data_IF_101766654318
#
_entry.id   IF_101766654318
#
_cell.length_a   1.000
_cell.length_b   1.000
_cell.length_c   1.000
_cell.angle_alpha   90.00
_cell.angle_beta   90.00
_cell.angle_gamma   90.00
#
_symmetry.space_group_name_H-M   'P 1'
#
loop_
_entity.id
_entity.type
_entity.pdbx_description
1 polymer ?
#
# COMPACT_ATOMS: atom_id res chain seq x y z
N UNK A 1 -16.56 2.41 20.32
CA UNK A 1 -15.62 2.95 19.45
C UNK A 1 -15.11 2.31 18.25
N UNK A 2 -15.72 3.17 17.04
CA UNK A 2 -14.99 2.99 15.72
C UNK A 2 -14.06 2.67 15.49
N UNK A 3 -13.28 1.91 14.97
CA UNK A 3 -11.63 1.94 14.87
C UNK A 3 -10.98 2.56 14.02
N UNK A 4 -10.18 3.64 14.36
CA UNK A 4 -9.66 4.66 13.39
C UNK A 4 -9.07 4.10 12.84
N UNK A 5 -9.07 4.46 11.15
CA UNK A 5 -8.54 3.67 9.67
C UNK A 5 -7.35 5.02 10.03
N UNK A 6 -6.29 4.03 9.49
CA UNK A 6 -4.77 4.77 9.09
C UNK A 6 -5.16 4.76 7.51
N UNK A 7 -4.41 5.84 6.96
CA UNK A 7 -3.99 6.09 5.83
C UNK A 7 -2.96 6.92 5.53
N UNK A 8 -1.94 6.83 4.27
CA UNK A 8 -0.64 7.11 4.54
C UNK A 8 -0.38 8.15 3.54
N UNK A 9 0.01 9.29 3.47
CA UNK A 9 0.26 10.65 2.82
C UNK A 9 1.83 10.49 1.94
N UNK A 10 1.73 10.67 0.91
CA UNK A 10 2.95 10.87 0.59
C UNK A 10 3.33 12.68 0.16
N UNK A 11 4.39 12.93 1.34
CA UNK A 11 4.83 14.63 0.94
C UNK A 11 5.99 14.60 0.61
N UNK A 12 6.28 14.87 -0.34
CA UNK A 12 7.63 14.80 -0.91
C UNK A 12 8.50 16.27 -0.42
N UNK A 13 9.79 16.02 0.13
CA UNK A 13 10.53 17.07 0.17
C UNK A 13 12.04 17.69 -0.58
N UNK A 14 11.76 18.75 -1.04
CA UNK A 14 12.65 20.11 -1.68
C UNK A 14 13.98 19.75 -0.65
N UNK A 15 14.54 19.24 -0.61
CA UNK A 15 16.19 18.73 0.02
C UNK A 15 17.44 19.52 -0.80
N UNK A 16 17.52 20.33 -0.26
CA UNK A 16 19.08 20.44 -0.88
C UNK A 16 20.31 19.21 -1.16
N UNK A 17 21.06 19.31 -2.32
CA UNK A 17 22.23 18.01 -1.68
C UNK A 17 22.75 17.96 -0.83
N UNK A 18 23.11 18.61 0.16
CA UNK A 18 23.71 18.34 1.48
C UNK A 18 22.64 17.52 2.65
N UNK A 19 21.31 18.08 2.36
CA UNK A 19 20.17 17.99 3.49
C UNK A 19 20.13 16.27 3.03
N UNK A 20 20.11 15.75 1.27
CA UNK A 20 19.88 14.95 0.71
C UNK A 20 21.33 13.82 1.30
N UNK A 21 22.29 14.38 1.05
CA UNK A 21 23.35 13.79 1.90
C UNK A 21 22.81 13.20 3.12
N UNK A 22 22.90 14.09 3.70
CA UNK A 22 22.61 13.70 5.66
C UNK A 22 21.34 12.96 5.96
N UNK A 23 20.13 12.98 5.11
CA UNK A 23 19.15 11.71 5.08
C UNK A 23 19.67 10.83 4.87
N UNK A 24 21.05 10.62 3.86
CA UNK A 24 21.14 9.30 3.41
C UNK A 24 22.05 8.59 4.79
N UNK A 25 22.98 9.56 5.00
CA UNK A 25 23.28 9.47 6.23
C UNK A 25 22.60 8.70 7.23
N UNK A 26 21.45 9.22 7.86
CA UNK A 26 20.40 8.81 8.62
C UNK A 26 20.38 7.63 8.22
N UNK A 27 19.58 7.21 7.37
CA UNK A 27 19.18 6.14 6.37
C UNK A 27 20.26 4.84 6.78
N UNK A 28 21.40 5.17 6.57
CA UNK A 28 22.52 4.30 6.64
C UNK A 28 22.80 3.94 7.46
N UNK A 29 23.10 4.72 9.00
CA UNK A 29 23.05 4.48 10.40
C UNK A 29 21.95 3.91 11.00
N UNK A 30 20.87 4.29 10.89
CA UNK A 30 19.44 3.33 11.17
C UNK A 30 19.58 1.86 10.78
N UNK A 31 20.01 1.54 8.87
CA UNK A 31 19.80 0.10 8.62
C UNK A 31 20.94 -0.21 9.39
N UNK A 32 22.27 0.06 10.07
CA UNK A 32 23.08 -0.07 10.42
C UNK A 32 22.60 -1.08 12.12
N UNK A 33 21.99 -0.26 12.98
CA UNK A 33 21.16 -0.37 13.98
C UNK A 33 20.60 -1.46 13.97
N UNK A 34 19.80 -1.49 12.88
CA UNK A 34 18.44 -2.89 12.75
C UNK A 34 19.05 -4.07 12.35
N UNK A 35 20.37 -3.82 11.14
CA UNK A 35 21.08 -5.04 11.40
C UNK A 35 21.79 -5.47 12.38
N UNK A 36 22.52 -5.06 13.46
CA UNK A 36 22.84 -5.45 14.62
C UNK A 36 22.18 -6.26 15.56
N UNK A 37 20.91 -4.98 15.58
CA UNK A 37 19.70 -5.83 16.67
C UNK A 37 19.15 -6.95 16.20
N UNK A 38 18.89 -7.04 14.45
CA UNK A 38 18.02 -7.89 14.58
C UNK A 38 19.05 -9.37 14.51
N UNK A 39 20.42 -9.37 14.91
CA UNK A 39 21.34 -10.61 15.38
C UNK A 39 20.78 -10.58 17.25
N UNK A 40 20.87 -9.84 17.82
CA UNK A 40 20.78 -9.68 19.43
C UNK A 40 18.94 -10.15 19.35
N UNK A 41 17.71 -9.54 18.44
CA UNK A 41 16.46 -10.31 18.64
C UNK A 41 16.45 -11.94 18.07
N UNK A 42 17.07 -12.38 16.70
CA UNK A 42 16.97 -13.29 16.25
C UNK A 42 17.60 -14.63 17.31
N UNK A 43 18.85 -14.29 18.14
CA UNK A 43 19.15 -14.89 19.14
C UNK A 43 19.00 -15.43 20.35
N UNK A 44 17.20 -14.48 20.87
CA UNK A 44 17.01 -14.29 21.56
C UNK A 44 15.82 -14.38 21.61
N UNK A 45 15.20 -14.95 20.58
CA UNK A 45 13.81 -14.99 20.26
C UNK A 45 12.62 -15.67 20.78
N UNK A 46 12.86 -16.94 21.23
CA UNK A 46 12.02 -17.57 22.24
C UNK A 46 11.67 -16.81 23.66
N UNK A 47 13.20 -16.34 24.17
CA UNK A 47 12.91 -15.44 25.47
C UNK A 47 12.03 -14.18 25.36
N UNK A 48 12.61 -13.43 24.12
CA UNK A 48 11.66 -11.99 23.93
C UNK A 48 10.36 -12.25 23.43
N UNK A 49 9.97 -13.13 22.89
CA UNK A 49 8.27 -13.53 22.71
C UNK A 49 7.61 -13.44 24.36
N UNK A 50 8.25 -14.37 25.28
CA UNK A 50 7.13 -14.59 26.48
C UNK A 50 7.48 -13.21 27.57
N UNK A 51 8.20 -12.43 26.85
CA UNK A 51 8.30 -11.01 27.95
C UNK A 51 6.89 -10.11 28.08
N UNK A 52 6.89 -9.18 28.65
CA UNK A 52 5.38 -8.45 28.89
C UNK A 52 5.77 -7.55 28.33
N UNK A 53 6.75 -6.80 27.77
CA UNK A 53 7.02 -5.45 27.15
C UNK A 53 8.23 -6.08 26.26
N UNK A 54 8.19 -6.23 24.79
CA UNK A 54 9.01 -6.90 23.75
C UNK A 54 10.46 -5.90 23.53
N UNK A 55 9.55 -4.43 23.72
CA UNK A 55 10.55 -3.20 23.31
C UNK A 55 11.67 -3.35 25.00
N UNK A 56 10.90 -2.78 25.75
CA UNK A 56 11.44 -3.47 26.94
C UNK A 56 12.30 -4.30 26.99
N UNK A 57 12.31 -5.65 26.77
CA UNK A 57 13.24 -6.76 27.33
C UNK A 57 14.29 -6.69 26.35
N UNK A 58 13.69 -6.23 24.73
CA UNK A 58 15.20 -5.71 23.93
C UNK A 58 16.12 -4.39 24.65
N UNK A 59 15.56 -3.71 24.77
CA UNK A 59 16.15 -2.63 25.85
C UNK A 59 17.36 -2.85 26.64
N UNK A 60 16.91 -3.41 27.75
CA UNK A 60 17.55 -3.96 29.06
C UNK A 60 18.63 -4.83 28.11
N UNK A 61 18.69 -5.87 27.02
CA UNK A 61 19.61 -6.37 26.70
C UNK A 61 21.29 -5.52 25.87
N UNK A 62 20.57 -3.95 25.44
CA UNK A 62 21.56 -3.04 24.76
C UNK A 62 21.84 -2.52 25.29
N UNK A 63 20.83 -1.30 26.06
CA UNK A 63 20.95 -0.33 26.56
C UNK A 63 21.33 0.02 28.19
N UNK A 64 22.37 0.85 28.19
CA UNK A 64 22.16 1.44 29.93
C UNK A 64 21.63 2.34 30.35
N UNK A 65 21.19 1.71 31.43
CA UNK A 65 20.41 3.18 32.31
C UNK A 65 20.85 2.94 33.82
N UNK A 66 20.21 3.61 35.02
CA UNK A 66 20.66 3.54 36.05
C UNK A 66 19.78 2.11 36.51
N UNK A 67 18.94 1.81 36.09
CA UNK A 67 18.43 0.11 36.38
C UNK A 67 18.65 -1.16 35.82
N UNK A 68 19.79 -0.65 34.61
CA UNK A 68 20.50 -1.56 34.05
C UNK A 68 21.71 -0.97 33.42
N UNK A 69 22.77 -0.78 34.81
CA UNK A 69 23.96 -0.47 34.59
C UNK A 69 24.75 -1.36 33.92
N UNK A 70 25.17 -2.32 33.86
CA UNK A 70 25.82 -3.64 32.50
C UNK A 70 24.96 -4.40 31.80
N UNK A 71 24.50 -3.95 30.16
CA UNK A 71 24.17 -4.09 29.85
C UNK A 71 24.36 -5.70 28.98
N UNK A 72 23.82 -6.40 28.37
CA UNK A 72 24.75 -8.13 28.07
C UNK A 72 25.79 -7.18 26.24
N UNK A 73 25.10 -6.62 25.52
CA UNK A 73 25.24 -5.71 24.23
C UNK A 73 25.82 -4.74 24.54
N UNK A 74 26.90 -4.50 25.14
CA UNK A 74 27.60 -2.99 24.89
C UNK A 74 28.49 -2.20 23.98
N UNK A 75 27.65 -2.99 22.70
CA UNK A 75 28.15 -2.84 21.39
C UNK A 75 27.41 -1.30 21.02
N UNK A 76 25.91 -1.39 21.02
CA UNK A 76 25.09 -0.52 20.49
C UNK A 76 25.27 0.67 21.55
N UNK A 77 25.76 0.84 22.95
CA UNK A 77 25.75 2.28 23.17
C UNK A 77 27.60 2.63 22.62
N UNK A 78 28.44 1.92 22.26
CA UNK A 78 29.46 2.42 21.83
C UNK A 78 29.47 2.88 20.40
N UNK A 79 29.00 1.80 19.22
CA UNK A 79 28.39 1.98 17.96
C UNK A 79 27.90 3.21 18.13
N UNK A 80 26.41 3.18 18.39
CA UNK A 80 25.31 4.19 18.29
C UNK A 80 24.93 5.26 19.13
N UNK A 81 26.59 6.08 19.20
CA UNK A 81 26.49 7.28 20.75
C UNK A 81 25.63 8.20 20.22
N UNK A 82 24.35 8.56 21.21
CA UNK A 82 23.26 9.40 21.19
C UNK A 82 22.50 9.20 20.75
N UNK A 83 22.37 7.85 19.66
CA UNK A 83 21.23 7.14 19.12
C UNK A 83 20.11 7.59 19.81
N UNK A 84 18.99 8.35 18.80
CA UNK A 84 17.17 8.77 19.80
C UNK A 84 16.64 7.42 19.79
N UNK A 85 15.91 7.87 20.94
CA UNK A 85 15.83 6.49 21.86
C UNK A 85 13.92 6.60 21.27
N UNK A 86 13.68 7.57 21.30
CA UNK A 86 11.93 6.82 20.07
C UNK A 86 12.41 6.03 19.06
N UNK A 87 13.94 6.42 18.19
CA UNK A 87 14.19 5.73 16.88
C UNK A 87 14.82 4.32 17.29
N UNK A 88 15.36 3.90 18.15
CA UNK A 88 15.78 3.14 18.96
C UNK A 88 14.74 1.95 18.87
N UNK A 89 13.20 2.32 19.76
CA UNK A 89 12.15 1.70 19.90
C UNK A 89 11.62 1.56 18.21
N UNK A 90 11.38 2.60 17.32
CA UNK A 90 11.07 2.07 16.15
C UNK A 90 12.04 0.72 15.26
N UNK A 91 13.40 1.00 15.93
CA UNK A 91 14.51 -0.12 15.06
C UNK A 91 13.89 -1.57 15.93
N UNK A 92 13.37 -1.75 16.90
CA UNK A 92 13.20 -2.87 17.99
C UNK A 92 11.82 -3.59 16.74
N UNK A 93 10.92 -2.51 17.21
CA UNK A 93 9.24 -2.65 16.75
C UNK A 93 9.14 -3.53 15.25
N UNK A 94 9.98 -2.77 14.21
CA UNK A 94 10.55 -2.86 13.02
C UNK A 94 11.11 -4.24 12.69
N UNK A 95 12.42 -4.82 13.93
CA UNK A 95 13.57 -5.56 13.40
C UNK A 95 12.23 -6.77 14.64
N UNK A 96 11.64 -6.78 15.35
CA UNK A 96 10.28 -8.01 15.61
C UNK A 96 9.78 -8.31 14.22
N UNK A 97 9.44 -7.27 13.73
CA UNK A 97 8.33 -7.99 12.80
C UNK A 97 9.37 -8.57 11.48
N UNK A 98 10.25 -8.16 11.58
CA UNK A 98 11.74 -8.29 10.64
C UNK A 98 11.69 -9.90 10.57
N UNK A 99 11.85 -10.29 12.04
CA UNK A 99 12.50 -11.93 12.51
C UNK A 99 10.66 -12.53 12.65
N UNK A 100 9.81 -12.09 12.95
CA UNK A 100 8.88 -12.86 13.52
C UNK A 100 8.20 -13.45 11.77
N UNK A 101 8.31 -12.61 10.71
CA UNK A 101 7.87 -12.95 9.23
C UNK A 101 9.03 -14.01 8.73
N UNK A 102 10.41 -13.60 9.02
CA UNK A 102 11.12 -14.61 8.78
C UNK A 102 11.07 -16.29 9.54
N UNK A 103 10.99 -16.50 10.65
CA UNK A 103 10.63 -17.36 11.30
C UNK A 103 9.30 -17.91 11.02
N UNK A 104 8.29 -17.13 11.08
CA UNK A 104 7.13 -18.01 10.56
C UNK A 104 7.71 -18.33 9.00
N UNK A 105 7.71 -17.53 7.99
CA UNK A 105 8.10 -18.32 6.93
C UNK A 105 8.89 -19.71 6.46
N UNK A 106 10.01 -19.61 7.61
CA UNK A 106 10.96 -20.09 7.36
C UNK A 106 10.37 -21.60 8.25
N UNK A 107 9.57 -22.11 9.46
CA UNK A 107 8.86 -22.88 9.87
C UNK A 107 7.65 -23.25 8.51
N UNK A 108 6.93 -23.07 8.22
CA UNK A 108 6.38 -23.73 6.61
C UNK A 108 7.43 -24.00 6.16
N UNK A 109 9.02 -23.24 5.17
CA UNK A 109 9.25 -24.15 4.66
C UNK A 109 9.64 -25.26 4.29
N UNK A 110 10.46 -25.36 6.59
CA UNK A 110 10.57 -26.43 7.03
C UNK A 110 9.43 -28.05 6.70
N UNK A 111 8.16 -27.86 7.24
CA UNK A 111 7.21 -28.51 7.54
C UNK A 111 6.73 -28.81 5.94
N UNK A 112 7.32 -28.03 4.84
CA UNK A 112 6.90 -28.97 3.59
C UNK A 112 5.59 -27.99 3.22
N UNK A 113 5.46 -26.84 3.48
CA UNK A 113 4.70 -25.24 2.51
C UNK A 113 5.24 -25.01 2.07
N UNK A 114 5.91 -25.08 0.76
CA UNK A 114 6.42 -24.11 -0.18
C UNK A 114 5.60 -24.29 -1.62
N UNK A 115 6.21 -23.46 -2.04
CA UNK A 115 5.70 -22.45 -3.27
C UNK A 115 5.83 -23.54 -4.64
N UNK A 116 6.65 -24.47 -4.53
CA UNK A 116 7.15 -25.42 -5.22
C UNK A 116 8.10 -26.38 -4.71
N UNK A 117 8.38 -27.64 -5.33
CA UNK A 117 9.06 -29.15 -4.65
C UNK A 117 10.37 -28.57 -4.34
N UNK A 118 11.15 -27.87 -5.35
CA UNK A 118 12.37 -27.24 -5.34
C UNK A 118 12.70 -25.46 -5.10
N UNK A 119 11.85 -25.03 -3.87
CA UNK A 119 11.64 -23.93 -3.45
C UNK A 119 13.22 -23.78 -2.53
N UNK A 120 14.22 -22.52 -2.93
CA UNK A 120 14.68 -22.87 -1.46
C UNK A 120 14.29 -22.05 -0.39
N UNK A 121 15.29 -22.03 0.61
CA UNK A 121 14.20 -21.33 1.88
C UNK A 121 14.75 -20.15 1.87
N UNK A 122 13.37 -19.16 2.71
CA UNK A 122 13.15 -17.94 2.49
C UNK A 122 14.33 -17.16 3.39
N UNK A 123 15.39 -16.06 2.95
CA UNK A 123 16.27 -15.25 3.24
C UNK A 123 16.18 -14.72 4.00
N UNK A 124 17.19 -14.25 5.14
CA UNK A 124 16.63 -13.22 6.05
C UNK A 124 17.25 -12.12 6.02
N UNK A 125 16.15 -11.28 5.54
CA UNK A 125 17.44 -9.42 5.41
C UNK A 125 16.41 -8.55 6.03
N UNK A 126 17.21 -8.37 7.21
CA UNK A 126 16.56 -7.45 8.40
C UNK A 126 16.51 -5.91 8.07
N UNK A 127 16.81 -5.88 6.89
CA UNK A 127 16.54 -4.08 6.54
C UNK A 127 16.02 -3.76 5.02
N UNK A 128 15.27 -5.04 4.78
CA UNK A 128 13.86 -4.73 3.73
C UNK A 128 13.09 -3.98 4.03
N UNK A 129 13.03 -3.08 3.24
CA UNK A 129 11.77 -1.68 3.68
C UNK A 129 12.21 -1.07 4.83
N UNK A 130 13.67 -0.93 5.69
CA UNK A 130 13.79 -0.67 6.76
C UNK A 130 14.30 0.99 6.08
N UNK A 131 12.94 2.12 7.05
CA UNK A 131 13.35 3.42 6.79
C UNK A 131 12.96 4.12 8.04
N UNK A 132 13.75 5.09 8.79
CA UNK A 132 13.66 5.52 9.94
C UNK A 132 12.11 6.36 10.35
N UNK A 133 11.73 5.83 11.39
CA UNK A 133 10.35 6.46 11.81
C UNK A 133 10.72 7.84 12.42
N UNK A 134 10.00 8.88 12.14
CA UNK A 134 10.59 10.45 12.25
C UNK A 134 9.08 10.79 13.45
N UNK A 135 9.85 10.76 14.86
CA UNK A 135 8.69 10.78 16.29
C UNK A 135 8.82 12.06 15.81
N UNK A 136 7.25 12.36 15.71
CA UNK A 136 7.09 13.87 16.64
C UNK A 136 7.50 14.57 17.46
N UNK A 137 8.23 15.81 17.46
CA UNK A 137 8.65 16.50 18.33
C UNK A 137 10.27 16.15 19.09
N UNK A 138 11.46 14.31 18.54
CA UNK A 138 11.97 14.38 18.60
C UNK A 138 13.04 14.04 17.27
N UNK A 139 11.79 13.55 16.50
CA UNK A 139 12.79 13.64 15.07
C UNK A 139 12.35 14.09 14.05
N UNK A 140 10.95 15.17 13.61
CA UNK A 140 10.36 15.78 12.96
C UNK A 140 9.95 16.77 13.85
N UNK A 141 9.87 18.02 13.73
CA UNK A 141 8.58 18.85 13.86
C UNK A 141 8.08 19.57 12.47
N UNK A 142 7.01 20.08 12.43
CA UNK A 142 6.21 20.70 11.34
C UNK A 142 6.16 22.38 11.71
N UNK A 143 5.75 22.80 10.81
CA UNK A 143 5.14 24.41 10.87
C UNK A 143 3.53 24.35 11.08
N UNK A 144 3.15 24.95 11.25
CA UNK A 144 1.44 25.44 11.53
C UNK A 144 0.60 24.93 9.89
N UNK A 145 1.48 25.51 9.03
CA UNK A 145 1.17 24.99 7.59
C UNK A 145 1.50 23.92 7.17
N UNK A 146 2.47 23.15 7.01
CA UNK A 146 3.12 22.13 6.91
C UNK A 146 3.55 22.10 5.08
N UNK A 147 4.39 23.48 5.77
CA UNK A 147 5.26 23.61 4.45
C UNK A 147 6.57 23.59 4.63
N UNK A 148 7.08 23.50 5.94
CA UNK A 148 8.96 23.24 6.53
C UNK A 148 8.57 21.69 7.29
N UNK A 149 9.63 20.69 7.00
CA UNK A 149 9.59 19.64 7.85
C UNK A 149 11.36 20.07 9.31
N UNK A 150 11.18 20.72 10.20
CA UNK A 150 12.14 20.18 10.57
C UNK A 150 12.74 18.57 11.04
N UNK A 151 13.67 18.24 10.44
CA UNK A 151 14.30 16.72 10.37
C UNK A 151 14.99 16.74 11.18
N UNK A 152 15.69 15.80 12.39
CA UNK A 152 16.95 15.83 13.22
C UNK A 152 17.46 14.20 12.50
N UNK A 153 18.69 15.25 12.00
CA UNK A 153 19.26 13.99 10.50
C UNK A 153 20.83 13.51 11.59
N UNK A 154 21.31 12.92 11.04
CA UNK A 154 22.65 12.06 11.74
C UNK A 154 23.28 12.70 10.21
N UNK A 155 24.79 13.75 10.68
CA UNK A 155 25.99 14.27 9.85
C UNK A 155 26.63 13.25 10.00
N UNK A 156 27.18 11.84 10.77
CA UNK A 156 27.88 11.32 11.19
C UNK A 156 28.57 11.17 12.43
N UNK A 157 28.36 11.93 12.86
CA UNK A 157 28.98 12.32 14.48
C UNK A 157 27.92 12.44 15.41
N UNK A 158 26.77 13.92 14.89
CA UNK A 158 25.59 13.95 16.05
C UNK A 158 24.33 14.19 15.39
N UNK A 159 23.30 14.09 16.27
CA UNK A 159 21.75 14.35 15.98
C UNK A 159 21.58 15.97 15.65
N UNK A 160 21.63 16.36 14.34
CA UNK A 160 21.15 17.65 14.38
C UNK A 160 19.80 18.21 13.74
N UNK A 161 19.30 19.60 13.97
CA UNK A 161 17.80 19.45 13.12
C UNK A 161 18.65 20.63 11.68
N UNK A 162 17.29 20.34 10.77
CA UNK A 162 17.35 20.79 9.39
C UNK A 162 16.09 20.96 8.99
N UNK A 163 15.56 22.17 8.40
CA UNK A 163 14.37 22.79 8.14
C UNK A 163 14.79 22.21 6.50
N UNK A 164 13.89 21.56 6.21
CA UNK A 164 13.78 21.02 4.83
C UNK A 164 11.69 21.48 4.51
N UNK A 165 12.05 22.15 3.19
CA UNK A 165 10.41 22.25 2.47
C UNK A 165 9.94 21.26 2.39
N UNK A 166 8.14 21.11 2.64
CA UNK A 166 7.64 20.14 1.86
C UNK A 166 6.95 20.63 0.54
N UNK A 167 7.24 19.87 -0.59
CA UNK A 167 7.03 20.50 -1.69
C UNK A 167 5.41 20.43 -2.55
N UNK A 168 4.83 19.41 -1.71
CA UNK A 168 3.05 19.42 -1.31
C UNK A 168 2.50 18.22 -0.36
N UNK A 169 1.89 18.84 0.06
CA UNK A 169 0.88 17.88 1.09
C UNK A 169 -0.81 17.92 0.25
N UNK A 170 -1.08 16.79 0.52
CA UNK A 170 -2.26 16.70 0.52
C UNK A 170 -3.40 16.63 1.07
N UNK A 171 -4.70 16.67 1.55
CA UNK A 171 -5.85 17.53 1.93
C UNK A 171 -5.87 16.23 3.37
N UNK A 172 -5.39 15.29 3.72
CA UNK A 172 -6.20 13.88 4.75
C UNK A 172 -5.65 14.57 6.30
N UNK A 173 -5.07 15.44 6.19
CA UNK A 173 -4.10 15.85 7.61
C UNK A 173 -5.17 16.70 8.00
N UNK A 174 -6.35 17.53 7.27
CA UNK A 174 -7.58 18.07 7.40
C UNK A 174 -8.36 17.12 8.38
N UNK A 175 -8.92 16.01 7.87
CA UNK A 175 -9.56 14.68 8.14
C UNK A 175 -9.42 14.03 9.44
N UNK A 176 -8.36 14.76 9.83
CA UNK A 176 -7.53 13.63 10.96
C UNK A 176 -6.34 13.75 11.36
N UNK A 177 -6.32 12.98 12.90
CA UNK A 177 -4.54 13.52 13.46
C UNK A 177 -3.79 12.41 12.66
N UNK A 178 -2.68 13.49 12.40
CA UNK A 178 -1.08 12.89 11.71
C UNK A 178 -0.27 12.53 12.78
N UNK A 179 0.15 11.50 12.84
CA UNK A 179 0.82 10.27 12.96
C UNK A 179 2.52 10.40 12.58
N UNK A 180 3.59 9.97 13.76
CA UNK A 180 4.78 10.14 12.89
C UNK A 180 5.25 9.84 11.74
N UNK A 181 5.74 10.53 10.99
CA UNK A 181 6.23 10.08 9.58
C UNK A 181 6.90 8.93 9.23
N UNK A 182 7.67 8.43 8.44
CA UNK A 182 8.81 7.61 7.79
C UNK A 182 9.19 8.23 6.79
N UNK A 183 10.81 8.60 7.29
CA UNK A 183 11.40 9.04 6.12
C UNK A 183 11.95 8.38 4.97
N UNK A 184 11.29 7.89 3.59
CA UNK A 184 11.84 7.26 2.82
C UNK A 184 12.43 8.00 1.66
N UNK A 185 13.51 7.29 1.30
CA UNK A 185 14.63 7.59 0.81
C UNK A 185 15.12 6.56 -0.19
N UNK A 186 14.47 7.16 -1.91
CA UNK A 186 14.47 5.87 -3.38
C UNK A 186 14.74 6.74 -4.50
N UNK A 187 14.80 6.82 -5.72
CA UNK A 187 14.96 8.12 -6.60
C UNK A 187 14.44 9.76 -5.84
N UNK A 188 13.64 9.78 -4.89
CA UNK A 188 13.03 11.12 -4.55
C UNK A 188 13.15 11.06 -2.80
N UNK A 189 12.98 11.44 -2.27
CA UNK A 189 13.06 11.96 -1.17
C UNK A 189 11.52 12.21 -0.25
N UNK A 190 10.49 12.06 0.32
CA UNK A 190 9.62 12.42 0.68
C UNK A 190 9.58 11.56 2.43
N UNK A 191 8.28 12.29 3.32
CA UNK A 191 7.93 11.94 4.14
C UNK A 191 6.54 10.97 3.93
N UNK A 192 6.56 9.53 4.38
CA UNK A 192 5.28 9.15 4.04
C UNK A 192 4.97 9.47 5.25
N UNK A 193 3.47 10.30 5.65
CA UNK A 193 2.78 10.65 6.98
C UNK A 193 1.36 9.92 6.90
N UNK A 194 1.63 9.15 8.11
CA UNK A 194 0.36 8.28 8.10
C UNK A 194 -0.64 9.32 8.92
N UNK A 195 -2.08 9.40 8.78
CA UNK A 195 -3.57 10.00 9.27
C UNK A 195 -4.23 8.94 10.11
N UNK A 196 -4.44 9.12 11.15
CA UNK A 196 -5.51 8.20 11.47
C UNK A 196 -6.64 9.15 11.69
N UNK A 197 -7.82 8.82 10.95
CA UNK A 197 -9.21 9.24 11.28
C UNK A 197 -10.41 8.28 11.26
N UNK A 198 -11.17 8.83 11.59
CA UNK A 198 -12.80 8.31 11.75
C UNK A 198 -13.45 9.15 11.04
N UNK A 199 -13.78 8.86 9.92
CA UNK A 199 -15.22 9.61 9.05
C UNK A 199 -16.58 9.33 9.50
N UNK A 200 -16.80 10.73 8.98
CA UNK A 200 -18.37 10.71 9.61
C UNK A 200 -19.26 9.60 8.77
N UNK A 201 -20.35 9.26 9.17
CA UNK A 201 -21.09 7.89 8.28
C UNK A 201 -21.69 9.66 7.40
N UNK A 202 -22.22 8.88 6.09
CA UNK A 202 -22.65 9.50 5.42
C UNK A 202 -24.23 9.49 5.54
N UNK A 203 -25.04 10.41 5.22
CA UNK A 203 -26.56 10.57 5.57
C UNK A 203 -27.10 9.88 4.78
N UNK A 204 -28.34 9.00 5.37
CA UNK A 204 -28.99 8.07 4.37
C UNK A 204 -30.00 9.02 3.30
N UNK A 205 -29.16 9.06 2.13
CA UNK A 205 -30.42 10.07 1.35
C UNK A 205 -31.27 8.42 0.16
N UNK A 206 -30.70 7.73 0.80
CA UNK A 206 -31.87 6.10 -0.17
C UNK A 206 -31.45 5.63 -1.40
N UNK A 207 -30.42 6.93 -2.08
CA UNK A 207 -29.75 6.11 -3.36
C UNK A 207 -28.58 5.05 -3.14
N UNK A 208 -28.65 4.07 -3.43
CA UNK A 208 -27.60 3.23 -3.88
C UNK A 208 -27.02 3.24 -5.35
N UNK A 209 -25.73 3.15 -5.84
CA UNK A 209 -25.12 2.72 -6.29
C UNK A 209 -24.24 1.20 -6.73
N UNK A 210 -25.32 1.02 -7.78
CA UNK A 210 -24.70 -0.69 -8.16
C UNK A 210 -24.26 0.07 -9.39
N UNK A 211 -22.93 -1.27 -9.25
CA UNK A 211 -21.40 -0.95 -10.15
C UNK A 211 -21.00 -2.14 -10.93
N UNK A 212 -21.79 -2.41 -11.76
CA UNK A 212 -20.92 -3.50 -12.90
C UNK A 212 -19.17 -3.28 -13.66
N UNK A 213 -18.55 -3.94 -12.88
CA UNK A 213 -17.26 -4.04 -12.98
C UNK A 213 -16.39 -5.13 -14.67
N UNK A 214 -16.21 -4.73 -15.77
CA UNK A 214 -16.65 -5.73 -16.81
C UNK A 214 -14.77 -5.77 -17.82
N UNK A 215 -14.79 -6.70 -18.41
CA UNK A 215 -13.76 -6.56 -19.28
C UNK A 215 -13.71 -5.65 -20.71
N UNK A 216 -15.14 -5.61 -21.48
CA UNK A 216 -15.23 -4.43 -22.15
C UNK A 216 -15.27 -2.99 -22.11
N UNK A 217 -16.01 -2.81 -21.15
CA UNK A 217 -17.00 -1.58 -20.21
C UNK A 217 -15.64 -1.48 -18.45
N UNK A 218 -14.47 -1.28 -18.59
CA UNK A 218 -14.32 -0.79 -17.02
C UNK A 218 -14.90 -0.95 -15.94
N UNK A 219 -15.82 0.10 -15.88
CA UNK A 219 -16.69 -0.28 -15.00
C UNK A 219 -18.02 0.48 -15.62
N UNK A 220 -19.38 0.38 -15.05
CA UNK A 220 -20.34 0.94 -15.24
C UNK A 220 -21.39 1.13 -13.49
N UNK A 221 -21.34 2.47 -13.67
CA UNK A 221 -22.34 3.01 -12.54
C UNK A 221 -24.05 2.95 -12.65
N UNK A 222 -24.81 2.96 -11.96
CA UNK A 222 -25.98 2.94 -11.67
C UNK A 222 -26.29 3.40 -10.64
N UNK A 223 -27.29 4.88 -10.12
CA UNK A 223 -27.74 5.33 -9.23
C UNK A 223 -28.81 5.26 -9.27
N UNK A 224 -29.67 4.14 -8.27
CA UNK A 224 -31.04 3.18 -7.79
C UNK A 224 -31.72 4.02 -6.88
N UNK A 225 -33.05 4.45 -6.84
CA UNK A 225 -33.70 4.24 -5.72
C UNK A 225 -34.20 3.42 -4.95
N UNK A 226 -35.33 3.39 -4.07
CA UNK A 226 -35.52 2.09 -2.97
C UNK A 226 -36.62 1.55 -3.94
N UNK A 227 -37.27 1.81 -4.68
CA UNK A 227 -38.71 1.57 -5.40
C UNK A 227 -37.89 0.86 -7.23
N UNK A 228 -36.48 0.66 -6.96
CA UNK A 228 -35.80 -0.02 -8.50
C UNK A 228 -35.85 1.37 -9.25
N UNK A 229 -35.84 2.44 -9.13
CA UNK A 229 -35.66 3.49 -10.40
C UNK A 229 -34.09 4.14 -10.46
N UNK A 230 -33.84 4.02 -11.97
CA UNK A 230 -32.21 4.18 -12.09
C UNK A 230 -32.53 6.02 -12.24
N UNK A 231 -31.91 6.87 -11.29
CA UNK A 231 -32.11 8.27 -11.80
C UNK A 231 -30.56 8.65 -12.55
N UNK A 232 -29.60 8.27 -12.83
CA UNK A 232 -28.59 8.63 -12.77
C UNK A 232 -27.64 7.36 -13.79
N UNK A 233 -27.02 7.29 -14.76
CA UNK A 233 -25.60 6.36 -15.12
C UNK A 233 -25.02 6.82 -15.63
N UNK A 234 -23.67 6.38 -15.28
CA UNK A 234 -22.32 6.43 -15.65
C UNK A 234 -21.30 5.03 -16.06
N UNK A 235 -20.72 5.24 -17.57
CA UNK A 235 -19.82 4.91 -18.04
C UNK A 235 -18.20 5.15 -17.63
N UNK A 236 -17.34 3.76 -17.10
CA UNK A 236 -16.45 4.86 -16.96
C UNK A 236 -15.05 3.46 -17.62
N UNK A 237 -15.02 4.53 -18.98
CA UNK A 237 -14.04 3.17 -19.96
C UNK A 237 -12.77 4.55 -20.19
N UNK A 238 -11.27 4.71 -19.83
CA UNK A 238 -10.43 5.36 -20.23
C UNK A 238 -9.93 4.44 -21.81
N UNK A 239 -10.45 4.90 -22.47
CA UNK A 239 -10.21 4.25 -23.70
C UNK A 239 -8.86 4.72 -24.17
N UNK A 240 -8.17 5.71 -23.88
CA UNK A 240 -6.81 6.08 -24.54
C UNK A 240 -5.27 5.10 -24.04
N UNK A 241 -5.74 5.36 -22.89
CA UNK A 241 -5.25 4.67 -21.71
C UNK A 241 -5.03 2.62 -21.95
N UNK A 242 -6.66 2.26 -22.28
CA UNK A 242 -6.61 1.03 -22.60
C UNK A 242 -5.24 1.05 -24.15
N UNK A 243 -5.72 1.82 -24.63
CA UNK A 243 -4.73 1.73 -26.14
C UNK A 243 -3.64 1.82 -25.87
N UNK A 244 -3.21 2.91 -25.05
CA UNK A 244 -1.51 2.52 -24.79
C UNK A 244 -1.18 1.85 -23.98
N UNK A 245 -1.57 1.34 -23.11
CA UNK A 245 -1.24 -0.44 -22.58
C UNK A 245 -1.87 -1.88 -23.19
N UNK A 246 -2.28 -1.79 -24.03
CA UNK A 246 -2.27 -2.37 -25.72
C UNK A 246 -1.32 -2.79 -26.60
N UNK A 247 -1.01 -1.13 -26.72
CA UNK A 247 0.72 -0.56 -27.53
C UNK A 247 1.58 -1.65 -27.04
N UNK A 248 1.69 -1.29 -25.70
CA UNK A 248 2.95 -2.08 -25.02
C UNK A 248 2.81 -3.25 -24.76
N UNK A 249 2.05 -4.36 -24.57
CA UNK A 249 1.62 -5.39 -24.73
C UNK A 249 1.59 -6.43 -26.21
N UNK A 250 1.15 -5.62 -26.60
CA UNK A 250 1.86 -5.64 -28.77
C UNK A 250 3.44 -5.81 -28.91
N UNK A 251 3.70 -4.79 -28.29
CA UNK A 251 5.31 -4.64 -28.73
C UNK A 251 6.08 -5.50 -28.01
N UNK A 252 5.61 -5.99 -26.51
CA UNK A 252 5.95 -7.55 -25.80
C UNK A 252 5.86 -8.95 -26.61
N UNK A 253 4.95 -8.50 -26.56
CA UNK A 253 4.40 -10.30 -28.11
C UNK A 253 5.15 -10.11 -28.80
N UNK A 254 5.33 -9.29 -29.91
CA UNK A 254 6.01 -9.40 -30.89
C UNK A 254 6.97 -9.31 -31.27
N UNK A 255 7.75 -9.22 -29.82
CA UNK A 255 9.51 -8.73 -29.24
C UNK A 255 9.22 -10.61 -29.00
N UNK A 256 8.89 -10.76 -28.59
CA UNK A 256 8.64 -12.33 -27.74
C UNK A 256 8.64 -13.55 -28.94
N UNK A 257 8.06 -13.45 -29.96
CA UNK A 257 7.91 -14.25 -31.41
C UNK A 257 8.98 -13.87 -31.87
N UNK A 258 9.92 -13.14 -32.15
CA UNK A 258 11.27 -13.18 -32.72
C UNK A 258 12.22 -13.27 -31.90
N UNK A 259 11.85 -14.13 -30.56
CA UNK A 259 12.99 -14.37 -29.72
C UNK A 259 12.84 -15.89 -29.43
N UNK A 260 14.00 -16.93 -29.40
CA UNK A 260 13.98 -18.23 -29.86
C UNK A 260 14.01 -18.67 -27.75
N UNK A 261 14.65 -17.87 -27.25
CA UNK A 261 14.89 -18.26 -25.65
C UNK A 261 14.11 -16.98 -24.60
N UNK A 262 13.13 -17.20 -23.91
CA UNK A 262 12.80 -15.63 -23.51
C UNK A 262 13.66 -16.20 -22.06
N UNK A 263 14.77 -14.85 -21.46
CA UNK A 263 15.28 -14.44 -20.25
C UNK A 263 14.78 -14.60 -19.27
N UNK A 264 15.43 -14.36 -18.34
CA UNK A 264 14.48 -13.49 -17.28
C UNK A 264 14.86 -12.18 -17.11
N UNK A 265 13.98 -11.26 -17.17
CA UNK A 265 13.79 -9.55 -17.58
C UNK A 265 13.78 -9.22 -18.97
N UNK A 266 13.59 -10.31 -19.41
CA UNK A 266 13.00 -9.77 -21.05
C UNK A 266 11.30 -9.04 -21.15
N UNK A 267 11.87 -8.17 -21.93
CA UNK A 267 10.75 -7.23 -21.66
C UNK A 267 10.17 -6.07 -20.40
N UNK A 268 11.19 -6.34 -19.79
CA UNK A 268 10.70 -5.67 -17.88
C UNK A 268 10.36 -4.35 -17.95
N UNK A 269 11.05 -3.33 -18.85
CA UNK A 269 10.99 -2.20 -19.18
C UNK A 269 9.11 -2.10 -19.57
N UNK A 270 9.01 -2.86 -20.46
CA UNK A 270 7.36 -2.37 -21.23
C UNK A 270 6.63 -3.40 -20.04
N UNK A 271 6.66 -4.50 -19.36
CA UNK A 271 5.92 -4.73 -18.69
C UNK A 271 5.72 -4.05 -17.59
N UNK A 272 6.78 -3.30 -16.88
CA UNK A 272 6.57 -2.29 -15.86
C UNK A 272 5.42 -0.84 -16.51
N UNK A 273 5.90 -0.64 -17.82
CA UNK A 273 4.74 0.28 -18.41
C UNK A 273 3.45 0.27 -18.59
N UNK A 274 2.76 -1.01 -18.82
CA UNK A 274 1.98 -1.20 -18.70
C UNK A 274 0.74 -1.69 -17.66
N UNK A 275 2.12 -2.33 -16.13
CA UNK A 275 1.45 -2.29 -14.88
C UNK A 275 1.46 -0.66 -14.32
N UNK A 276 2.41 0.39 -14.97
CA UNK A 276 1.81 1.31 -14.19
C UNK A 276 0.84 2.25 -14.61
N UNK A 277 0.04 1.82 -16.22
CA UNK A 277 -1.05 2.29 -17.05
C UNK A 277 -2.17 1.92 -16.28
N UNK A 278 -1.98 0.54 -15.64
CA UNK A 278 -3.34 0.03 -15.06
C UNK A 278 -3.46 0.34 -13.79
N UNK A 279 -2.35 0.76 -13.09
CA UNK A 279 -2.92 1.05 -12.04
C UNK A 279 -3.19 2.62 -11.96
N UNK A 280 -2.75 3.21 -12.86
CA UNK A 280 -3.17 4.90 -13.14
C UNK A 280 -4.59 4.98 -13.82
N UNK A 281 -5.39 3.61 -14.29
CA UNK A 281 -6.36 3.34 -14.84
C UNK A 281 -7.13 3.25 -13.42
N UNK A 282 -6.96 2.50 -12.60
CA UNK A 282 -7.87 1.78 -11.24
C UNK A 282 -7.96 3.17 -10.69
N UNK A 283 -6.72 3.77 -10.33
CA UNK A 283 -7.13 4.81 -9.70
C UNK A 283 -7.86 6.05 -9.76
N UNK A 284 -7.81 6.41 -11.18
CA UNK A 284 -8.84 7.20 -11.55
C UNK A 284 -10.48 6.86 -12.01
N UNK A 285 -10.31 5.64 -12.25
CA UNK A 285 -11.54 4.96 -12.43
C UNK A 285 -12.34 4.98 -10.92
N UNK A 286 -11.47 4.51 -9.71
CA UNK A 286 -12.21 4.26 -9.18
C UNK A 286 -12.17 6.01 -7.78
N UNK A 287 -11.91 6.76 -8.39
CA UNK A 287 -12.00 8.06 -7.61
C UNK A 287 -13.14 8.30 -8.55
N UNK A 288 -13.32 8.71 -9.62
CA UNK A 288 -14.55 9.35 -10.09
C UNK A 288 -15.74 8.24 -10.14
N UNK A 289 -15.76 6.76 -9.96
CA UNK A 289 -16.92 5.99 -9.41
C UNK A 289 -16.89 6.59 -7.77
N UNK A 290 -16.45 6.59 -7.23
CA UNK A 290 -17.01 7.05 -5.84
C UNK A 290 -17.42 8.84 -5.91
N UNK A 291 -16.69 9.41 -6.40
CA UNK A 291 -17.58 11.09 -6.66
C UNK A 291 -18.44 11.12 -7.50
N UNK A 292 -18.56 10.53 -8.16
CA UNK A 292 -20.28 10.12 -9.06
C UNK A 292 -20.96 9.66 -7.86
N UNK A 293 -21.00 8.46 -7.11
CA UNK A 293 -21.94 8.23 -6.08
C UNK A 293 -22.12 9.10 -5.45
N UNK A 294 -21.06 9.99 -4.93
CA UNK A 294 -21.09 11.16 -3.60
C UNK A 294 -21.95 12.26 -4.41
N UNK A 295 -21.76 12.60 -5.27
CA UNK A 295 -22.92 13.74 -6.09
C UNK A 295 -24.04 13.61 -6.21
N UNK A 296 -24.32 12.00 -6.67
CA UNK A 296 -26.12 11.81 -6.23
C UNK A 296 -26.24 11.32 -5.22
N UNK A 297 -25.69 11.70 -4.11
CA UNK A 297 -26.27 11.12 -3.23
C UNK A 297 -26.26 9.84 -2.38
N UNK A 298 -25.19 8.96 -2.82
CA UNK A 298 -25.75 7.21 -2.63
C UNK A 298 -24.31 7.74 -1.02
N UNK A 299 -24.78 6.63 -0.36
CA UNK A 299 -24.24 6.13 1.06
C UNK A 299 -23.61 4.96 0.51
N UNK A 300 -23.62 4.17 -0.03
CA UNK A 300 -23.69 2.50 -0.26
C UNK A 300 -23.54 2.50 -1.84
N UNK A 301 -22.25 1.73 -2.25
CA UNK A 301 -21.75 1.23 -3.33
C UNK A 301 -22.37 -0.25 -3.50
N UNK A 302 -22.94 -0.65 -4.28
CA UNK A 302 -23.37 -2.22 -4.24
C UNK A 302 -22.18 -2.50 -5.09
N UNK A 303 -21.33 -3.80 -5.06
CA UNK A 303 -20.79 -4.37 -6.17
C UNK A 303 -20.73 -6.25 -6.36
N UNK A 304 -20.38 -6.78 -7.62
CA UNK A 304 -20.66 -8.24 -7.78
C UNK A 304 -19.27 -8.57 -6.40
N UNK A 305 -19.59 -10.03 -5.51
CA UNK A 305 -19.09 -11.22 -4.62
C UNK A 305 -18.13 -11.50 -5.81
N UNK A 306 -17.48 -11.53 -6.67
CA UNK A 306 -16.54 -12.31 -7.18
C UNK A 306 -15.96 -13.23 -6.77
N UNK A 307 -15.47 -13.49 -5.45
CA UNK A 307 -14.68 -14.55 -4.53
C UNK A 307 -15.18 -15.58 -5.20
N UNK A 308 -14.13 -16.18 -5.37
CA UNK A 308 -14.21 -17.68 -5.59
C UNK A 308 -14.40 -17.88 -6.84
N UNK A 309 -14.77 -16.58 -7.96
CA UNK A 309 -15.21 -16.53 -9.34
C UNK A 309 -13.66 -16.88 -9.80
N UNK A 310 -13.73 -18.20 -10.99
CA UNK A 310 -12.41 -18.81 -11.72
C UNK A 310 -12.50 -18.56 -13.11
N UNK A 311 -12.70 -17.73 -13.19
CA UNK A 311 -13.11 -17.78 -14.92
C UNK A 311 -12.14 -18.07 -16.16
N UNK A 312 -12.41 -18.91 -17.22
CA UNK A 312 -11.73 -19.34 -18.12
C UNK A 312 -11.23 -18.24 -19.06
N UNK A 313 -9.87 -17.90 -19.28
CA UNK A 313 -9.30 -17.07 -20.06
C UNK A 313 -9.65 -17.38 -21.67
N UNK A 314 -9.72 -16.39 -22.61
CA UNK A 314 -10.15 -16.99 -23.76
C UNK A 314 -8.93 -18.02 -24.71
N UNK A 315 -9.31 -18.36 -25.52
CA UNK A 315 -8.23 -19.33 -26.60
C UNK A 315 -6.91 -18.65 -26.23
N UNK A 316 -5.95 -19.50 -26.64
CA UNK A 316 -4.13 -19.43 -26.47
C UNK A 316 -3.73 -17.82 -27.62
N UNK A 317 -2.98 -17.16 -27.13
CA UNK A 317 -2.78 -16.14 -28.13
C UNK A 317 -3.94 -15.34 -28.65
N UNK A 318 -5.06 -15.42 -27.92
CA UNK A 318 -6.51 -14.76 -28.44
C UNK A 318 -6.15 -13.25 -27.70
N UNK A 319 -6.93 -12.24 -28.30
CA UNK A 319 -7.04 -11.06 -27.62
C UNK A 319 -8.07 -10.76 -26.45
N UNK A 320 -9.02 -11.68 -26.46
CA UNK A 320 -9.42 -12.07 -25.20
C UNK A 320 -8.84 -11.97 -24.17
N UNK A 321 -7.82 -13.65 -24.10
CA UNK A 321 -6.93 -13.76 -23.32
C UNK A 321 -6.27 -12.76 -22.70
N UNK A 322 -5.89 -11.42 -23.68
CA UNK A 322 -4.75 -10.67 -23.15
C UNK A 322 -5.78 -9.97 -22.26
N UNK A 323 -6.95 -9.17 -22.70
CA UNK A 323 -7.45 -8.25 -22.03
C UNK A 323 -7.95 -8.94 -20.44
N UNK A 324 -8.65 -10.03 -20.60
CA UNK A 324 -8.21 -10.97 -19.48
C UNK A 324 -7.15 -10.76 -18.24
N UNK A 325 -5.98 -11.22 -18.81
CA UNK A 325 -5.00 -10.97 -17.88
C UNK A 325 -4.46 -9.23 -17.64
N UNK A 326 -5.39 -8.41 -18.12
CA UNK A 326 -4.84 -6.72 -17.71
C UNK A 326 -6.49 -6.48 -17.26
N UNK A 327 -7.83 -7.21 -16.72
CA UNK A 327 -8.86 -7.14 -15.94
C UNK A 327 -8.35 -6.01 -15.06
N UNK A 328 -9.26 -5.43 -14.01
CA UNK A 328 -8.32 -4.55 -13.20
C UNK A 328 -10.09 -5.01 -11.85
N UNK A 329 -10.82 -5.40 -12.07
CA UNK A 329 -12.07 -6.19 -11.65
C UNK A 329 -11.37 -6.17 -9.75
N UNK A 330 -10.89 -6.83 -9.47
CA UNK A 330 -10.42 -6.75 -7.85
C UNK A 330 -9.65 -5.40 -7.47
N UNK A 331 -8.77 -4.74 -8.23
CA UNK A 331 -7.72 -3.81 -8.07
C UNK A 331 -9.30 -2.02 -7.84
N UNK A 332 -9.77 -2.50 -8.94
CA UNK A 332 -11.00 -1.55 -9.03
C UNK A 332 -11.93 -1.83 -7.77
N UNK A 333 -12.09 -2.69 -7.25
CA UNK A 333 -13.21 -2.76 -5.97
C UNK A 333 -12.68 -2.28 -5.04
N UNK A 334 -11.16 -2.88 -4.68
CA UNK A 334 -10.60 -2.27 -3.13
C UNK A 334 -10.34 -1.38 -3.43
N UNK A 335 -9.97 -0.18 -4.79
CA UNK A 335 -9.84 1.07 -4.31
C UNK A 335 -11.15 1.78 -4.14
N UNK A 336 -12.45 1.34 -4.80
CA UNK A 336 -13.61 2.00 -4.43
C UNK A 336 -14.25 1.45 -3.65
N UNK A 337 -13.91 0.72 -2.39
CA UNK A 337 -14.15 0.35 -1.21
C UNK A 337 -13.16 1.16 0.08
N UNK A 338 -11.42 1.04 -0.99
CA UNK A 338 -11.02 2.27 0.34
C UNK A 338 -11.14 3.72 0.21
N UNK A 339 -12.03 4.16 -0.93
CA UNK A 339 -12.11 5.62 -1.59
C UNK A 339 -13.50 6.24 -0.84
N UNK A 340 -13.99 4.33 -0.94
CA UNK A 340 -15.48 4.94 -0.47
C UNK A 340 -15.78 5.27 1.36
N UNK A 341 -15.07 4.25 1.68
CA UNK A 341 -14.62 4.45 3.15
C UNK A 341 -14.06 5.30 3.94
N UNK A 342 -13.43 6.00 2.95
CA UNK A 342 -12.92 7.74 3.47
C UNK A 342 -13.68 8.45 3.62
N UNK A 343 -14.52 8.26 2.76
CA UNK A 343 -16.11 9.59 2.30
C UNK A 343 -16.85 9.15 3.51
N UNK A 344 -16.81 7.77 4.19
CA UNK A 344 -18.00 7.88 5.24
C UNK A 344 -18.80 6.94 4.44
N UNK A 345 -18.84 6.42 3.62
CA UNK A 345 -19.78 5.66 3.21
C UNK A 345 -19.16 3.86 3.46
N UNK A 346 -20.29 3.11 2.60
CA UNK A 346 -19.85 1.96 2.80
C UNK A 346 -19.91 1.11 1.57
N UNK A 347 -19.25 -0.21 1.21
CA UNK A 347 -19.32 -1.39 0.26
C UNK A 347 -20.13 -2.27 0.39
N UNK A 348 -21.10 -2.62 -0.21
CA UNK A 348 -22.06 -3.66 -0.38
C UNK A 348 -21.32 -5.11 -1.48
N UNK A 349 -21.35 -6.07 -0.92
CA UNK A 349 -20.80 -7.08 -2.37
C UNK A 349 -22.62 -8.20 -2.06
N UNK A 350 -22.74 -7.97 -3.08
CA UNK A 350 -23.99 -8.53 -4.02
C UNK A 350 -23.69 -10.23 -4.80
N UNK A 351 -24.50 -11.35 -4.63
CA UNK A 351 -24.26 -12.60 -5.32
C UNK A 351 -24.29 -12.16 -7.04
N UNK A 352 -23.81 -12.66 -7.98
CA UNK A 352 -23.36 -12.35 -9.39
C UNK A 352 -24.12 -12.79 -10.00
N UNK A 353 -24.77 -13.94 -9.38
CA UNK A 353 -26.14 -15.12 -10.69
C UNK A 353 -27.24 -13.84 -10.67
N UNK A 354 -27.12 -13.58 -12.12
CA UNK A 354 -28.18 -13.72 -12.57
C UNK A 354 -28.32 -11.70 -12.89
N UNK A 355 -27.85 -11.24 -12.36
CA UNK A 355 -27.77 -9.09 -12.62
C UNK A 355 -27.44 -9.15 -14.29
N UNK A 356 -26.69 -9.95 -14.59
CA UNK A 356 -26.26 -10.05 -16.28
C UNK A 356 -27.14 -10.70 -17.46
N UNK A 357 -27.63 -11.12 -16.69
CA UNK A 357 -28.76 -12.07 -17.68
C UNK A 357 -30.17 -12.16 -17.25
N UNK A 358 -30.70 -11.73 -16.89
CA UNK A 358 -31.68 -10.98 -16.56
C UNK A 358 -32.47 -10.19 -16.81
N UNK A 359 -33.87 -9.25 -17.16
CA UNK A 359 -34.49 -8.39 -17.57
C UNK A 359 -34.65 -7.66 -16.02
N UNK A 360 -34.35 -6.25 -15.96
CA UNK A 360 -34.90 -5.48 -15.11
C UNK A 360 -36.22 -5.11 -14.56
N UNK A 361 -37.26 -5.83 -15.49
CA UNK A 361 -38.77 -5.85 -15.18
C UNK A 361 -39.32 -7.22 -14.81
N UNK A 362 -38.26 -8.04 -15.18
CA UNK A 362 -39.08 -9.88 -14.81
C UNK A 362 -39.70 -10.48 -16.33
N UNK A 363 -39.49 -9.61 -17.61
CA UNK A 363 -39.73 -10.34 -18.18
C UNK A 363 -38.84 -11.72 -18.72
N UNK A 364 -37.73 -11.96 -18.16
CA UNK A 364 -37.22 -13.41 -18.50
C UNK A 364 -35.25 -13.19 -18.79
N UNK A 365 -35.21 -13.93 -19.73
CA UNK A 365 -33.38 -13.47 -20.20
C UNK A 365 -33.65 -12.81 -21.20
N UNK A 366 -32.20 -11.95 -20.93
CA UNK A 366 -31.77 -11.12 -22.06
C UNK A 366 -31.47 -11.43 -22.90
N UNK A 367 -31.77 -11.66 -24.38
CA UNK A 367 -31.32 -11.70 -25.57
C UNK A 367 -30.24 -10.57 -25.91
N UNK A 368 -29.19 -11.05 -26.00
CA UNK A 368 -28.19 -10.22 -26.31
C UNK A 368 -27.68 -10.24 -27.95
N UNK A 369 -27.15 -9.07 -28.63
CA UNK A 369 -27.12 -9.23 -30.07
C UNK A 369 -25.41 -9.83 -30.39
N UNK A 370 -25.41 -10.68 -31.28
CA UNK A 370 -23.88 -11.47 -31.31
C UNK A 370 -23.12 -10.14 -31.62
N UNK A 371 -22.57 -9.82 -31.30
CA UNK A 371 -21.63 -8.98 -31.60
C UNK A 371 -20.31 -9.42 -32.45
#
# INVERSE_FOLDING_TARGET
MARAMIRTDKWPLQATPQQRHLMRLTLAEYRQFCRALSVVVLTNWPSLQQAPSFATAVERLMHPTAKNPSPRHRYFIRRFYKFPSYLRRAAIEFVKGQVSSYLTRYRAWQVGERKHRHARPPRFNPVAGCYPVMYRGQLVKFDTEFTTASLKLWDGKEWLWHDVAIKAVRQRHRLGTVKSPTLVLNRRCHLAVPVAMAPEALPDQQHACAVDVGINTLATASIVTPDGTVVARRFFHPAADIDRRDKRATLIRRKARKTAKLCRGFGRTWYRKAQHINEHMAQQTSRRLVDFALTHGADVIVLEDLKGWRPKAGKKRSGLRQRFHHWLHRRLATLIEQKMAEAGGRVVTVYPRGTSSWAFDGSGRIKRDKA
#
